data_IF_741727092469
#
_entry.id   IF_741727092469
#
_cell.length_a   1.000
_cell.length_b   1.000
_cell.length_c   1.000
_cell.angle_alpha   90.00
_cell.angle_beta   90.00
_cell.angle_gamma   90.00
#
_symmetry.space_group_name_H-M   'P 1'
#
loop_
_entity.id
_entity.type
_entity.pdbx_description
1 polymer ?
#
# COMPACT_ATOMS: atom_id res chain seq x y z
N UNK A 1 64.32 89.15 -30.79
CA UNK A 1 63.22 89.06 -31.25
C UNK A 1 63.40 87.45 -31.65
N UNK A 2 62.71 85.55 -31.39
CA UNK A 2 62.71 84.89 -32.47
C UNK A 2 61.81 84.24 -31.70
N UNK A 3 61.39 83.67 -33.65
CA UNK A 3 60.99 82.68 -33.66
C UNK A 3 58.87 82.67 -33.66
N UNK A 4 58.00 82.88 -34.73
CA UNK A 4 57.44 82.56 -35.19
C UNK A 4 57.09 81.08 -35.82
N UNK A 5 56.32 80.31 -35.36
CA UNK A 5 55.89 79.21 -36.09
C UNK A 5 54.46 79.11 -36.78
N UNK A 6 54.56 78.38 -38.00
CA UNK A 6 53.78 78.33 -38.70
C UNK A 6 52.98 76.96 -38.45
N UNK A 7 51.96 77.07 -38.07
CA UNK A 7 50.74 75.31 -38.15
C UNK A 7 50.29 75.35 -36.99
N UNK A 8 49.32 75.75 -36.63
CA UNK A 8 48.26 75.27 -35.77
C UNK A 8 46.94 75.41 -36.36
N UNK A 9 46.67 74.07 -36.67
CA UNK A 9 45.44 74.24 -37.10
C UNK A 9 44.58 73.59 -35.96
N UNK A 10 43.44 73.72 -35.89
CA UNK A 10 42.33 73.73 -34.49
C UNK A 10 42.39 72.42 -34.89
N UNK A 11 42.92 70.97 -33.88
CA UNK A 11 42.97 69.52 -33.94
C UNK A 11 41.19 69.83 -33.88
N UNK A 12 40.57 68.73 -34.25
CA UNK A 12 39.24 68.18 -34.33
C UNK A 12 39.01 67.21 -33.27
N UNK A 13 38.53 67.56 -32.36
CA UNK A 13 38.55 66.61 -31.01
C UNK A 13 37.63 65.68 -31.61
N UNK A 14 38.42 64.30 -31.71
CA UNK A 14 38.03 63.10 -32.28
C UNK A 14 36.45 62.88 -32.04
N UNK A 15 35.67 62.32 -32.43
CA UNK A 15 34.28 62.00 -32.75
C UNK A 15 34.56 60.74 -31.58
N UNK A 16 33.26 60.99 -30.21
CA UNK A 16 33.17 59.63 -29.27
C UNK A 16 32.60 59.16 -30.48
N UNK A 17 33.18 57.63 -30.06
CA UNK A 17 33.18 56.33 -31.05
C UNK A 17 31.91 55.52 -29.84
N UNK A 18 30.96 55.22 -30.27
CA UNK A 18 29.70 54.38 -30.00
C UNK A 18 30.67 53.26 -28.56
N UNK A 19 31.67 52.50 -29.03
CA UNK A 19 32.80 51.60 -28.36
C UNK A 19 33.17 52.18 -26.88
N UNK A 20 33.73 53.26 -27.02
CA UNK A 20 34.27 54.36 -26.39
C UNK A 20 33.19 54.85 -24.70
N UNK A 21 31.99 54.49 -24.96
CA UNK A 21 30.98 54.49 -24.24
C UNK A 21 31.76 53.35 -22.68
N UNK A 22 31.74 53.72 -21.98
CA UNK A 22 31.70 52.60 -20.53
C UNK A 22 30.42 52.44 -20.04
N UNK A 23 30.29 50.91 -20.02
CA UNK A 23 29.26 50.11 -19.52
C UNK A 23 29.24 50.12 -17.94
N UNK A 24 28.27 49.86 -17.39
CA UNK A 24 28.00 49.77 -16.47
C UNK A 24 26.56 48.59 -16.17
N UNK A 25 27.47 47.56 -15.39
CA UNK A 25 26.64 46.45 -15.16
C UNK A 25 25.57 45.69 -16.69
N UNK A 26 24.39 45.69 -16.77
CA UNK A 26 24.09 44.81 -18.11
C UNK A 26 23.21 46.42 -19.13
N UNK A 27 24.06 47.54 -18.72
CA UNK A 27 23.55 48.53 -19.78
C UNK A 27 24.61 49.94 -20.33
N UNK A 28 24.22 50.88 -20.28
CA UNK A 28 25.51 51.53 -20.24
C UNK A 28 24.99 53.19 -19.87
N UNK A 29 26.55 53.50 -18.81
CA UNK A 29 25.77 54.70 -18.21
C UNK A 29 25.65 55.95 -18.67
N UNK A 30 24.10 55.89 -18.00
CA UNK A 30 22.87 57.10 -18.39
C UNK A 30 23.62 58.80 -18.16
N UNK A 31 24.65 58.99 -17.42
CA UNK A 31 25.39 60.44 -16.81
C UNK A 31 26.23 60.47 -18.20
N UNK A 32 27.32 59.49 -18.47
CA UNK A 32 28.39 59.25 -19.62
C UNK A 32 27.73 59.45 -20.63
N UNK A 33 26.50 59.02 -21.13
CA UNK A 33 26.06 58.76 -22.27
C UNK A 33 25.67 60.44 -22.72
N UNK A 34 24.94 60.90 -21.69
CA UNK A 34 24.30 62.60 -21.43
C UNK A 34 25.59 63.22 -21.69
N UNK A 35 26.67 63.14 -21.10
CA UNK A 35 27.79 64.27 -21.37
C UNK A 35 28.67 63.64 -23.21
N UNK A 36 28.64 62.41 -23.65
CA UNK A 36 29.15 62.36 -24.79
C UNK A 36 28.00 63.21 -25.53
N UNK A 37 26.72 62.76 -25.64
CA UNK A 37 26.01 63.71 -26.54
C UNK A 37 25.81 65.03 -26.24
N UNK A 38 26.43 65.43 -25.12
CA UNK A 38 26.35 67.26 -25.02
C UNK A 38 27.48 67.50 -25.91
N UNK A 39 28.84 66.74 -25.56
CA UNK A 39 30.10 67.03 -26.27
C UNK A 39 30.01 66.75 -27.99
N UNK A 40 28.69 66.36 -28.76
CA UNK A 40 28.43 65.85 -29.86
C UNK A 40 27.83 67.02 -30.40
N UNK A 41 26.47 67.53 -29.68
CA UNK A 41 26.10 68.65 -29.29
C UNK A 41 26.84 70.09 -29.91
N UNK A 42 28.04 70.28 -28.93
CA UNK A 42 29.02 71.30 -28.91
C UNK A 42 29.87 70.86 -30.32
N UNK A 43 30.15 69.68 -30.77
CA UNK A 43 30.72 69.40 -31.45
C UNK A 43 29.77 70.34 -33.29
N UNK A 44 28.84 69.26 -33.43
CA UNK A 44 27.55 69.92 -34.24
C UNK A 44 27.70 71.12 -34.26
N UNK A 45 27.40 72.00 -33.56
CA UNK A 45 27.42 73.81 -33.54
C UNK A 45 28.42 74.46 -33.73
N UNK A 46 29.73 73.89 -33.19
CA UNK A 46 31.27 73.89 -33.78
C UNK A 46 31.44 74.04 -35.26
N UNK A 47 31.11 72.77 -35.88
CA UNK A 47 30.64 72.42 -37.41
C UNK A 47 29.44 72.88 -38.03
N UNK A 48 28.13 73.56 -37.62
CA UNK A 48 27.38 74.33 -38.18
C UNK A 48 28.15 75.83 -37.89
N UNK A 49 29.07 76.49 -37.05
CA UNK A 49 29.61 77.56 -37.42
C UNK A 49 31.00 77.85 -38.63
N UNK A 50 31.36 77.19 -38.06
CA UNK A 50 32.43 76.39 -39.60
C UNK A 50 31.90 76.40 -41.13
N UNK A 51 30.69 75.40 -41.10
CA UNK A 51 30.28 76.05 -42.49
C UNK A 51 29.38 77.31 -42.74
N UNK A 52 29.08 77.80 -41.54
CA UNK A 52 28.47 79.19 -42.27
C UNK A 52 29.90 80.26 -42.81
N UNK A 53 30.64 79.92 -41.72
CA UNK A 53 32.21 80.64 -42.22
C UNK A 53 32.56 80.31 -43.61
N UNK A 54 32.38 79.35 -43.62
CA UNK A 54 32.90 78.29 -45.33
C UNK A 54 31.90 78.87 -46.11
N UNK A 55 30.94 78.93 -45.85
CA UNK A 55 30.05 79.38 -46.65
C UNK A 55 29.74 80.90 -47.42
N UNK A 56 30.03 81.76 -46.18
CA UNK A 56 30.67 83.15 -46.03
C UNK A 56 31.54 83.15 -46.97
N UNK A 57 33.04 82.54 -46.98
CA UNK A 57 33.91 82.81 -47.68
C UNK A 57 33.37 82.27 -48.72
N UNK A 58 32.96 80.72 -49.33
CA UNK A 58 32.32 80.39 -50.67
C UNK A 58 31.35 81.80 -51.57
N UNK A 59 30.44 82.23 -50.51
CA UNK A 59 29.98 83.74 -51.13
C UNK A 59 30.65 84.60 -51.46
N UNK A 60 32.13 84.41 -51.08
CA UNK A 60 33.29 85.55 -51.19
C UNK A 60 34.07 85.21 -52.86
N UNK A 61 33.35 84.96 -53.75
CA UNK A 61 34.03 84.88 -55.09
C UNK A 61 34.83 83.55 -56.04
N UNK A 62 35.00 82.34 -55.30
CA UNK A 62 35.61 81.76 -56.31
C UNK A 62 34.39 80.70 -56.64
N UNK A 63 33.05 80.70 -57.72
CA UNK A 63 32.45 79.84 -58.51
C UNK A 63 33.25 78.94 -59.51
N UNK A 64 33.85 78.17 -58.93
CA UNK A 64 34.36 77.30 -59.89
C UNK A 64 33.51 76.25 -60.34
N UNK A 65 32.29 76.49 -61.36
CA UNK A 65 31.59 75.55 -61.65
C UNK A 65 32.60 74.20 -62.03
N UNK A 66 32.19 73.47 -61.48
CA UNK A 66 32.37 72.00 -61.56
C UNK A 66 31.89 71.39 -62.84
N UNK A 67 32.63 71.44 -63.87
CA UNK A 67 31.76 70.81 -65.28
C UNK A 67 30.93 70.32 -64.97
N UNK A 68 29.20 70.06 -65.28
CA UNK A 68 28.37 68.79 -64.71
C UNK A 68 28.89 67.29 -64.99
N UNK A 69 30.23 67.09 -65.97
CA UNK A 69 30.66 66.18 -66.10
C UNK A 69 31.43 65.61 -64.86
N UNK A 70 32.28 66.40 -64.40
CA UNK A 70 32.97 65.94 -63.12
C UNK A 70 32.03 65.64 -62.23
N UNK A 71 30.96 66.18 -61.92
CA UNK A 71 29.81 65.99 -61.04
C UNK A 71 28.84 64.32 -61.46
N UNK A 72 28.81 64.53 -62.37
CA UNK A 72 28.50 63.06 -62.92
C UNK A 72 29.19 61.95 -62.96
N UNK A 73 30.42 62.10 -63.28
CA UNK A 73 31.71 61.17 -62.47
C UNK A 73 31.73 60.76 -61.34
N UNK A 74 31.73 61.43 -60.41
CA UNK A 74 32.35 61.67 -59.09
C UNK A 74 30.50 60.71 -58.17
N UNK A 75 29.31 61.37 -59.21
CA UNK A 75 28.25 60.55 -58.47
C UNK A 75 28.08 59.20 -59.09
N UNK A 76 28.62 58.73 -60.15
CA UNK A 76 28.99 57.35 -60.71
C UNK A 76 29.76 56.69 -59.67
N UNK A 77 30.88 57.26 -59.34
CA UNK A 77 31.97 56.41 -58.78
C UNK A 77 31.37 56.18 -57.17
N UNK A 78 30.37 57.16 -56.74
CA UNK A 78 29.72 57.07 -55.47
C UNK A 78 28.74 55.92 -55.64
N UNK A 79 27.74 55.78 -57.17
CA UNK A 79 26.99 54.79 -57.14
C UNK A 79 27.73 53.34 -57.03
N UNK A 80 28.97 53.68 -57.73
CA UNK A 80 29.34 52.27 -57.31
C UNK A 80 30.13 51.93 -56.47
N UNK A 81 30.79 52.82 -55.55
CA UNK A 81 31.01 52.71 -54.52
C UNK A 81 29.91 52.25 -53.02
N UNK A 82 28.87 52.36 -53.10
CA UNK A 82 27.81 52.21 -52.51
C UNK A 82 27.86 50.82 -53.13
N UNK A 83 27.46 50.92 -54.08
CA UNK A 83 27.09 48.79 -54.55
C UNK A 83 28.15 47.80 -54.25
N UNK A 84 28.89 48.50 -53.77
CA UNK A 84 30.42 47.76 -53.87
C UNK A 84 30.25 47.52 -52.27
N UNK A 85 30.04 48.52 -51.12
CA UNK A 85 30.06 48.75 -49.66
C UNK A 85 28.74 47.71 -49.49
N UNK A 86 27.42 47.38 -50.29
CA UNK A 86 26.48 47.05 -50.04
C UNK A 86 26.80 45.57 -50.20
N UNK A 87 27.19 45.36 -51.42
CA UNK A 87 27.57 43.99 -51.36
C UNK A 87 28.57 43.17 -50.00
N UNK A 88 29.36 44.01 -49.61
CA UNK A 88 30.61 43.95 -48.72
C UNK A 88 29.65 43.63 -47.39
N UNK A 89 28.46 44.67 -46.58
CA UNK A 89 27.16 44.31 -46.10
C UNK A 89 26.11 43.19 -46.12
N UNK A 90 26.01 42.76 -47.31
CA UNK A 90 25.40 41.54 -47.56
C UNK A 90 26.30 40.24 -47.15
N UNK A 91 27.57 40.35 -47.30
CA UNK A 91 28.45 39.18 -47.30
C UNK A 91 29.16 38.97 -45.74
N UNK A 92 29.06 40.47 -44.86
CA UNK A 92 29.14 40.70 -43.73
C UNK A 92 27.87 39.94 -42.86
N UNK A 93 26.71 40.21 -43.08
CA UNK A 93 25.15 39.36 -42.68
C UNK A 93 24.94 38.48 -42.98
N UNK A 94 25.57 37.52 -44.33
CA UNK A 94 25.30 36.43 -44.14
C UNK A 94 26.35 35.40 -44.06
N UNK A 95 27.90 35.87 -43.60
CA UNK A 95 28.25 35.14 -42.64
C UNK A 95 28.27 35.02 -40.78
N UNK A 96 27.70 35.99 -40.42
CA UNK A 96 26.91 36.58 -39.29
C UNK A 96 26.24 35.51 -39.13
N UNK A 97 25.40 34.81 -39.88
CA UNK A 97 23.69 34.66 -39.54
C UNK A 97 24.15 32.84 -39.88
N UNK A 98 25.38 32.78 -40.59
CA UNK A 98 25.32 31.15 -40.76
C UNK A 98 26.52 31.02 -39.43
N UNK A 99 27.45 32.13 -38.75
CA UNK A 99 27.80 31.92 -37.61
C UNK A 99 26.88 32.00 -36.36
N UNK A 100 25.87 32.23 -36.00
CA UNK A 100 24.52 32.13 -35.60
C UNK A 100 23.87 31.07 -35.68
N UNK A 101 23.72 30.67 -36.80
CA UNK A 101 22.60 29.08 -36.93
C UNK A 101 23.47 28.44 -36.69
N UNK A 102 24.80 28.00 -37.29
CA UNK A 102 25.62 26.79 -36.57
C UNK A 102 25.95 26.88 -34.96
N UNK A 103 25.90 28.03 -34.28
CA UNK A 103 26.33 28.27 -33.15
C UNK A 103 24.72 27.57 -32.16
N UNK A 104 23.61 27.88 -32.97
CA UNK A 104 22.11 27.52 -32.27
C UNK A 104 22.34 26.45 -32.94
N UNK A 105 22.50 25.37 -33.90
CA UNK A 105 22.43 24.36 -34.38
C UNK A 105 23.27 23.50 -33.21
N UNK A 106 24.38 23.58 -33.11
CA UNK A 106 25.24 23.09 -31.77
C UNK A 106 24.46 22.86 -30.31
N UNK A 107 23.85 24.21 -30.22
CA UNK A 107 23.63 23.94 -29.07
C UNK A 107 21.75 22.77 -28.40
N UNK A 108 20.99 22.70 -29.75
CA UNK A 108 20.39 22.29 -30.36
C UNK A 108 20.04 21.22 -29.95
N UNK A 109 21.62 20.38 -31.17
CA UNK A 109 22.23 19.20 -30.71
C UNK A 109 22.43 18.65 -29.39
N UNK A 110 23.18 19.53 -28.79
CA UNK A 110 23.63 19.52 -27.34
C UNK A 110 22.30 19.37 -26.57
N UNK A 111 21.65 20.24 -26.22
CA UNK A 111 20.13 19.97 -25.45
C UNK A 111 19.88 18.99 -25.98
N UNK A 112 19.16 18.45 -27.33
CA UNK A 112 18.39 17.15 -27.30
C UNK A 112 19.56 16.31 -26.96
N UNK A 113 20.93 16.12 -26.96
CA UNK A 113 21.88 14.60 -26.46
C UNK A 113 21.48 14.55 -24.84
N UNK A 114 21.57 15.84 -24.04
CA UNK A 114 20.90 16.05 -22.76
C UNK A 114 20.12 15.51 -22.33
N UNK A 115 18.48 15.73 -23.14
CA UNK A 115 17.12 15.31 -22.92
C UNK A 115 17.49 13.74 -23.17
N UNK A 116 17.73 13.22 -24.10
CA UNK A 116 17.98 11.92 -24.10
C UNK A 116 18.35 10.89 -22.96
N UNK A 117 19.90 11.62 -22.73
CA UNK A 117 20.54 11.05 -21.33
C UNK A 117 19.30 10.93 -20.13
N UNK A 118 18.66 11.96 -20.28
CA UNK A 118 17.87 12.51 -18.62
C UNK A 118 16.60 11.33 -19.06
N UNK A 119 16.36 11.22 -20.48
CA UNK A 119 15.03 10.15 -21.07
C UNK A 119 15.22 8.63 -20.39
N UNK A 120 16.67 8.34 -20.78
CA UNK A 120 17.48 6.97 -20.57
C UNK A 120 17.64 6.93 -18.92
N UNK A 121 18.01 8.10 -18.15
CA UNK A 121 18.07 8.00 -17.33
C UNK A 121 16.78 7.54 -16.29
N UNK A 122 15.74 8.33 -16.38
CA UNK A 122 14.33 8.25 -16.28
C UNK A 122 14.05 6.98 -16.18
N UNK A 123 14.00 6.48 -17.16
CA UNK A 123 13.81 4.85 -17.46
C UNK A 123 14.42 4.18 -16.43
N UNK A 124 15.70 4.05 -16.38
CA UNK A 124 16.30 2.94 -15.70
C UNK A 124 15.58 3.10 -14.39
N UNK A 125 15.67 4.14 -13.52
CA UNK A 125 14.79 4.32 -12.47
C UNK A 125 13.83 4.07 -12.40
N UNK A 126 12.90 3.68 -13.57
CA UNK A 126 11.59 3.76 -13.48
C UNK A 126 11.89 2.23 -13.32
N UNK A 127 12.29 1.02 -13.99
CA UNK A 127 13.08 -0.01 -14.26
C UNK A 127 13.41 -0.63 -12.78
N UNK A 128 14.21 0.02 -12.04
CA UNK A 128 14.59 -0.55 -10.83
C UNK A 128 13.79 0.23 -9.57
N UNK A 129 12.93 0.77 -9.67
CA UNK A 129 11.58 1.36 -9.28
C UNK A 129 10.99 -0.24 -9.22
N UNK A 130 9.77 -0.78 -10.42
CA UNK A 130 9.67 -1.57 -10.83
C UNK A 130 10.11 -3.07 -10.38
N UNK A 131 11.37 -3.01 -10.51
CA UNK A 131 11.91 -4.59 -9.93
C UNK A 131 11.96 -4.38 -8.21
N UNK A 132 12.41 -3.06 -7.61
CA UNK A 132 12.26 -3.08 -6.12
C UNK A 132 10.93 -3.52 -5.45
N UNK A 133 9.55 -3.04 -6.52
CA UNK A 133 8.04 -3.04 -5.80
C UNK A 133 7.58 -4.13 -6.27
N UNK A 134 8.19 -5.30 -7.10
CA UNK A 134 8.20 -6.48 -7.43
C UNK A 134 8.99 -7.42 -6.34
N UNK A 135 10.09 -7.22 -5.76
CA UNK A 135 11.08 -8.01 -5.24
C UNK A 135 10.65 -7.57 -3.62
N UNK A 136 9.88 -6.35 -3.40
CA UNK A 136 8.74 -6.02 -1.65
C UNK A 136 7.81 -7.05 -2.12
N UNK A 137 6.77 -7.07 -3.03
CA UNK A 137 5.68 -7.34 -3.16
C UNK A 137 6.01 -9.39 -3.11
N UNK A 138 7.33 -9.68 -3.81
CA UNK A 138 7.49 -10.85 -3.36
C UNK A 138 8.12 -11.77 -2.13
N UNK A 139 8.68 -10.96 -1.31
CA UNK A 139 9.26 -10.84 -0.24
C UNK A 139 8.13 -11.03 1.00
N UNK A 140 7.13 -10.23 0.92
CA UNK A 140 5.89 -9.83 1.98
C UNK A 140 4.91 -11.08 1.32
N UNK A 141 4.82 -11.42 -0.01
CA UNK A 141 3.83 -12.88 -0.20
C UNK A 141 4.77 -14.14 0.30
N UNK A 142 5.72 -14.19 0.72
CA UNK A 142 6.65 -15.11 0.78
C UNK A 142 6.60 -15.10 2.50
N UNK A 143 6.60 -14.08 3.16
CA UNK A 143 6.51 -13.87 4.46
C UNK A 143 5.26 -14.41 5.37
N UNK A 144 4.04 -13.95 4.83
CA UNK A 144 2.69 -13.37 4.87
C UNK A 144 2.48 -15.64 4.68
N UNK A 145 2.99 -16.16 3.77
CA UNK A 145 2.79 -17.75 3.62
C UNK A 145 3.33 -18.54 4.52
N UNK A 146 4.61 -17.96 4.87
CA UNK A 146 5.24 -18.82 6.22
C UNK A 146 4.40 -17.87 7.68
N UNK A 147 4.32 -16.85 7.72
CA UNK A 147 3.49 -16.16 9.11
C UNK A 147 2.02 -17.42 8.99
N UNK A 148 1.52 -17.61 8.01
CA UNK A 148 0.29 -18.59 7.70
C UNK A 148 0.54 -20.05 8.24
N UNK A 149 1.71 -20.36 7.64
CA UNK A 149 1.96 -22.07 8.00
C UNK A 149 2.70 -22.17 9.05
N UNK A 150 3.14 -21.14 9.86
CA UNK A 150 3.47 -21.41 11.68
C UNK A 150 2.35 -21.10 12.07
N UNK A 151 1.41 -20.01 11.61
CA UNK A 151 0.46 -20.12 12.90
C UNK A 151 -0.80 -21.35 12.66
N UNK A 152 -0.86 -21.76 11.29
CA UNK A 152 -1.46 -23.16 11.38
C UNK A 152 -0.96 -24.73 11.72
N UNK A 153 0.30 -24.41 12.23
CA UNK A 153 1.12 -25.35 12.85
C UNK A 153 0.92 -25.25 14.21
N UNK A 154 1.50 -24.46 14.63
CA UNK A 154 0.92 -24.16 16.40
C UNK A 154 -1.03 -24.25 16.49
N UNK A 155 -1.45 -23.53 15.93
CA UNK A 155 -3.10 -24.11 16.40
C UNK A 155 -3.05 -25.41 15.59
N UNK A 156 -2.79 -26.09 15.16
CA UNK A 156 -3.39 -27.60 14.76
C UNK A 156 -2.26 -28.49 16.04
N UNK A 157 -1.15 -28.19 17.11
CA UNK A 157 -0.22 -28.70 18.20
C UNK A 157 -1.13 -28.02 18.91
N UNK A 158 -1.69 -26.90 19.33
CA UNK A 158 -2.10 -26.51 20.19
C UNK A 158 -3.49 -27.22 20.57
N UNK A 159 -4.40 -27.62 19.30
CA UNK A 159 -5.61 -27.98 19.05
C UNK A 159 -5.37 -30.19 19.71
N UNK A 160 -4.33 -30.44 19.41
CA UNK A 160 -3.84 -32.04 19.77
C UNK A 160 -3.52 -31.80 20.85
N UNK A 161 -2.94 -30.87 21.86
CA UNK A 161 -2.26 -30.67 23.19
C UNK A 161 -3.90 -31.00 23.87
N UNK A 162 -5.10 -29.91 23.40
CA UNK A 162 -6.28 -29.81 23.95
C UNK A 162 -6.56 -30.73 23.81
N UNK A 163 -6.92 -31.71 23.16
CA UNK A 163 -7.65 -33.05 22.69
C UNK A 163 -7.06 -33.56 24.10
N UNK A 164 -5.58 -34.25 23.88
CA UNK A 164 -5.23 -34.87 24.90
C UNK A 164 -5.17 -34.91 26.26
N UNK A 165 -5.23 -33.34 26.85
CA UNK A 165 -5.89 -32.73 27.78
C UNK A 165 -7.19 -33.44 27.99
N UNK A 166 -8.15 -33.23 26.93
CA UNK A 166 -9.59 -33.82 27.34
C UNK A 166 -9.44 -35.00 27.53
N UNK A 167 -8.61 -35.49 26.70
CA UNK A 167 -9.06 -37.16 26.69
C UNK A 167 -8.65 -37.75 28.39
N UNK A 168 -7.44 -37.55 29.07
CA UNK A 168 -7.03 -38.18 30.27
C UNK A 168 -7.98 -37.82 31.21
N UNK A 169 -8.69 -36.11 31.11
CA UNK A 169 -9.55 -35.66 32.15
C UNK A 169 -10.71 -36.77 31.68
N UNK A 170 -11.18 -36.68 30.58
CA UNK A 170 -12.31 -38.08 30.75
C UNK A 170 -12.26 -39.19 31.56
N UNK A 171 -10.94 -39.86 31.18
CA UNK A 171 -10.55 -41.35 32.06
C UNK A 171 -10.26 -41.13 33.21
N UNK A 172 -10.16 -39.85 33.65
CA UNK A 172 -9.51 -39.99 35.00
C UNK A 172 -11.45 -39.53 35.78
N UNK A 173 -12.23 -39.20 34.74
CA UNK A 173 -13.64 -39.02 35.56
C UNK A 173 -14.00 -40.47 35.31
N UNK A 174 -14.10 -41.15 34.51
CA UNK A 174 -14.19 -42.26 34.19
C UNK A 174 -14.04 -43.27 35.70
N UNK A 175 -12.53 -42.96 35.88
CA UNK A 175 -11.89 -44.14 36.82
C UNK A 175 -12.57 -43.29 37.94
N UNK A 176 -12.93 -42.64 38.13
CA UNK A 176 -13.29 -41.80 39.72
C UNK A 176 -14.99 -42.45 39.81
N UNK A 177 -16.01 -42.32 38.92
CA UNK A 177 -16.93 -42.98 39.01
C UNK A 177 -17.23 -44.11 38.71
N UNK A 178 -16.08 -44.79 38.42
CA UNK A 178 -16.27 -46.38 39.35
C UNK A 178 -15.52 -46.45 40.10
N UNK A 179 -14.53 -46.20 40.85
CA UNK A 179 -14.46 -45.91 42.12
C UNK A 179 -15.92 -45.33 42.68
N UNK A 180 -16.45 -44.41 42.79
CA UNK A 180 -17.48 -44.48 43.69
C UNK A 180 -18.45 -44.90 43.91
N UNK A 181 -18.86 -45.60 42.11
CA UNK A 181 -19.77 -46.70 42.19
C UNK A 181 -19.57 -48.15 43.09
N UNK A 182 -18.65 -48.70 42.89
CA UNK A 182 -17.69 -49.65 43.60
C UNK A 182 -17.99 -49.44 45.54
N UNK A 183 -17.50 -48.24 45.31
CA UNK A 183 -17.89 -47.90 46.91
C UNK A 183 -19.29 -47.97 47.44
N UNK A 184 -19.98 -47.03 46.66
CA UNK A 184 -21.37 -46.99 47.13
C UNK A 184 -22.15 -48.25 47.12
N UNK A 185 -21.68 -49.81 46.24
CA UNK A 185 -21.66 -51.36 46.50
C UNK A 185 -21.77 -51.77 47.64
N UNK A 186 -20.57 -51.00 48.19
CA UNK A 186 -19.86 -52.12 49.27
C UNK A 186 -20.35 -51.71 50.09
N UNK A 187 -20.68 -49.93 50.68
CA UNK A 187 -21.27 -49.58 51.88
C UNK A 187 -22.78 -50.20 51.77
N UNK A 188 -23.35 -50.24 50.57
CA UNK A 188 -24.33 -51.14 50.63
C UNK A 188 -25.25 -52.47 51.08
N UNK A 189 -23.68 -53.49 50.49
CA UNK A 189 -23.39 -54.43 51.23
C UNK A 189 -22.96 -54.63 52.01
N UNK A 190 -22.15 -53.95 52.89
CA UNK A 190 -22.16 -53.75 54.34
C UNK A 190 -22.98 -53.40 54.83
N UNK A 191 -23.86 -52.01 54.81
CA UNK A 191 -25.07 -52.10 55.66
C UNK A 191 -26.15 -53.63 55.51
N UNK A 192 -26.18 -53.97 54.17
CA UNK A 192 -27.14 -55.18 54.16
C UNK A 192 -26.37 -56.36 54.85
N UNK A 193 -25.23 -56.63 55.26
CA UNK A 193 -24.57 -57.66 55.74
C UNK A 193 -25.11 -56.78 57.65
N UNK A 194 -24.88 -55.97 58.06
CA UNK A 194 -25.13 -55.33 59.27
C UNK A 194 -26.43 -55.89 59.71
N UNK A 195 -27.50 -55.38 58.63
CA UNK A 195 -29.19 -55.59 58.81
C UNK A 195 -29.07 -57.37 59.27
N UNK A 196 -28.72 -58.43 58.30
CA UNK A 196 -28.97 -59.38 58.39
C UNK A 196 -28.66 -59.73 59.81
N UNK A 197 -27.03 -59.32 59.80
CA UNK A 197 -26.66 -59.91 61.10
C UNK A 197 -27.51 -59.57 62.43
N UNK A 198 -28.07 -58.09 62.24
CA UNK A 198 -28.95 -57.90 63.32
C UNK A 198 -30.25 -58.32 63.35
N UNK A 199 -30.83 -58.84 62.25
CA UNK A 199 -31.68 -59.58 61.93
C UNK A 199 -31.89 -61.00 62.51
N UNK A 200 -30.52 -61.70 62.56
CA UNK A 200 -30.06 -63.29 63.04
C UNK A 200 -30.31 -63.33 64.46
N UNK A 201 -29.56 -62.24 65.14
CA UNK A 201 -29.44 -61.74 66.75
C UNK A 201 -31.08 -61.45 67.41
N UNK A 202 -31.98 -60.78 66.40
CA UNK A 202 -33.28 -60.57 67.17
C UNK A 202 -33.64 -61.67 67.18
N UNK A 203 -33.89 -62.56 65.90
CA UNK A 203 -34.63 -63.86 65.84
C UNK A 203 -33.90 -65.23 66.73
N UNK A 204 -32.60 -64.98 67.25
CA UNK A 204 -32.04 -66.14 68.28
C UNK A 204 -32.25 -65.64 69.41
N UNK A 205 -32.45 -64.20 69.75
CA UNK A 205 -33.48 -63.70 71.22
C UNK A 205 -34.53 -64.18 71.04
N UNK A 206 -35.14 -63.96 70.22
CA UNK A 206 -37.00 -64.45 69.63
C UNK A 206 -36.77 -65.82 70.26
N UNK A 207 -36.59 -66.75 69.79
CA UNK A 207 -36.53 -68.15 70.19
C UNK A 207 -36.39 -68.15 71.69
N UNK A 208 -35.00 -68.38 71.41
CA UNK A 208 -35.11 -68.33 73.36
C UNK A 208 -35.54 -68.03 74.09
N UNK A 209 -36.07 -66.75 73.60
CA UNK A 209 -37.52 -66.38 74.77
C UNK A 209 -38.68 -67.13 74.84
N UNK A 210 -39.05 -67.61 73.49
CA UNK A 210 -40.15 -68.80 73.42
C UNK A 210 -40.06 -69.91 73.79
N UNK A 211 -38.93 -70.46 73.37
CA UNK A 211 -38.75 -71.26 74.09
C UNK A 211 -38.59 -71.63 75.89
N UNK A 212 -37.52 -70.77 76.67
CA UNK A 212 -38.70 -70.59 77.74
C UNK A 212 -39.48 -70.26 78.55
N UNK A 213 -40.91 -69.77 77.44
CA UNK A 213 -42.15 -69.36 77.84
C UNK A 213 -42.51 -70.62 77.39
N UNK A 214 -42.37 -71.84 76.43
CA UNK A 214 -42.94 -72.95 76.14
C UNK A 214 -42.46 -73.64 77.33
N UNK A 215 -41.46 -73.60 78.08
CA UNK A 215 -40.79 -74.50 78.96
C UNK A 215 -41.28 -74.24 80.43
N UNK A 216 -41.95 -72.87 80.69
CA UNK A 216 -42.54 -72.29 81.70
C UNK A 216 -43.93 -73.05 81.57
N UNK A 217 -44.59 -72.86 80.40
CA UNK A 217 -46.11 -73.28 80.70
C UNK A 217 -46.05 -74.74 80.72
N UNK A 218 -45.26 -75.68 80.74
CA UNK A 218 -45.10 -77.39 81.10
C UNK A 218 -44.97 -77.93 79.99
N UNK A 219 -44.99 -77.63 78.70
CA UNK A 219 -44.69 -78.23 77.22
C UNK A 219 -43.16 -79.21 77.60
N UNK A 220 -43.01 -80.42 77.12
CA UNK A 220 -42.10 -81.02 77.32
C UNK A 220 -41.34 -80.84 75.63
N UNK A 221 -39.83 -81.00 75.88
CA UNK A 221 -38.93 -80.65 74.92
C UNK A 221 -39.22 -81.50 73.34
N UNK A 222 -40.21 -82.30 73.57
CA UNK A 222 -40.89 -83.05 72.05
C UNK A 222 -42.25 -82.20 71.52
N UNK A 223 -42.66 -81.90 72.39
CA UNK A 223 -44.00 -80.64 72.38
C UNK A 223 -43.49 -79.34 71.72
N UNK A 224 -42.69 -78.96 72.26
CA UNK A 224 -41.80 -77.19 71.40
C UNK A 224 -41.27 -77.55 70.16
N UNK A 225 -40.56 -78.63 70.05
CA UNK A 225 -40.02 -78.97 68.76
C UNK A 225 -41.06 -79.31 67.79
N UNK A 226 -42.41 -79.75 68.23
CA UNK A 226 -43.56 -80.10 67.03
C UNK A 226 -44.36 -78.65 66.87
N UNK A 227 -44.15 -77.75 68.19
CA UNK A 227 -45.30 -76.67 67.77
C UNK A 227 -43.90 -75.70 66.97
N UNK A 228 -42.68 -76.20 66.87
CA UNK A 228 -41.69 -74.83 66.73
C UNK A 228 -41.99 -75.45 65.06
N UNK A 229 -41.77 -76.25 64.68
CA UNK A 229 -41.87 -77.15 63.41
C UNK A 229 -43.31 -76.69 62.61
N UNK A 230 -44.23 -76.65 63.27
CA UNK A 230 -45.60 -76.24 62.26
C UNK A 230 -45.41 -74.63 62.12
N UNK A 231 -45.05 -74.31 63.11
CA UNK A 231 -44.37 -72.51 62.88
C UNK A 231 -43.61 -71.99 61.60
N UNK A 232 -42.48 -72.65 61.72
CA UNK A 232 -41.69 -72.58 60.46
C UNK A 232 -42.16 -73.40 58.77
N UNK A 233 -43.49 -74.24 59.26
CA UNK A 233 -44.23 -75.17 57.66
C UNK A 233 -44.79 -74.01 57.59
N UNK A 234 -45.45 -73.18 58.50
CA UNK A 234 -46.62 -72.30 58.33
C UNK A 234 -46.15 -70.74 57.64
N UNK A 235 -44.75 -69.97 58.55
CA UNK A 235 -43.76 -69.03 58.06
C UNK A 235 -43.34 -69.46 56.29
N UNK A 236 -42.86 -70.42 56.48
CA UNK A 236 -42.30 -71.03 54.83
C UNK A 236 -43.98 -70.66 53.96
N UNK A 237 -44.87 -71.36 54.34
CA UNK A 237 -45.99 -71.22 53.25
C UNK A 237 -46.65 -69.82 52.82
N UNK A 238 -46.08 -69.37 53.57
CA UNK A 238 -46.67 -67.83 54.14
C UNK A 238 -45.64 -66.75 52.95
N UNK A 239 -44.36 -67.05 52.88
CA UNK A 239 -43.29 -66.61 52.30
C UNK A 239 -43.43 -66.99 51.02
N UNK A 240 -43.62 -68.23 50.57
CA UNK A 240 -43.82 -69.15 49.25
C UNK A 240 -45.35 -68.18 48.72
N UNK A 241 -46.09 -68.02 49.19
CA UNK A 241 -47.38 -67.15 49.02
C UNK A 241 -47.02 -65.93 48.93
N UNK A 242 -45.98 -65.53 49.43
CA UNK A 242 -45.87 -64.04 49.57
C UNK A 242 -44.55 -63.66 47.65
N UNK A 243 -44.34 -65.10 47.79
CA UNK A 243 -42.84 -64.83 46.40
C UNK A 243 -43.76 -65.15 44.92
N UNK A 244 -45.07 -65.13 45.02
CA UNK A 244 -45.55 -65.41 43.54
C UNK A 244 -45.78 -63.90 43.65
N UNK A 245 -45.27 -63.29 42.04
CA UNK A 245 -44.37 -62.30 41.61
C UNK A 245 -45.99 -61.57 41.45
N UNK A 246 -45.92 -59.96 41.63
CA UNK A 246 -46.91 -59.09 41.27
C UNK A 246 -46.47 -59.05 39.63
N UNK A 247 -47.01 -59.36 38.38
CA UNK A 247 -46.81 -59.41 37.18
C UNK A 247 -46.16 -57.27 37.17
N UNK A 248 -45.27 -57.30 36.59
CA UNK A 248 -44.55 -56.54 35.93
C UNK A 248 -45.18 -55.34 35.92
N UNK A 249 -45.04 -54.13 36.87
CA UNK A 249 -45.70 -52.92 36.39
C UNK A 249 -44.86 -52.08 36.77
N UNK A 250 -43.64 -51.65 35.78
CA UNK A 250 -43.23 -50.63 34.88
C UNK A 250 -43.45 -49.47 35.49
N UNK A 251 -42.96 -48.63 36.58
CA UNK A 251 -42.84 -47.42 36.49
C UNK A 251 -42.83 -46.63 35.55
N UNK A 252 -43.53 -46.57 34.93
CA UNK A 252 -43.18 -45.50 33.44
C UNK A 252 -43.17 -43.82 34.16
N UNK A 253 -41.91 -43.93 34.69
CA UNK A 253 -41.23 -42.46 35.34
C UNK A 253 -40.80 -41.38 33.85
N UNK A 254 -41.97 -41.21 32.81
CA UNK A 254 -41.85 -40.46 32.03
C UNK A 254 -40.82 -39.29 32.86
N UNK A 255 -39.31 -39.51 31.95
CA UNK A 255 -38.55 -38.16 32.03
C UNK A 255 -38.94 -37.59 30.87
N UNK A 256 -39.52 -36.43 30.64
CA UNK A 256 -39.58 -35.74 29.65
C UNK A 256 -38.00 -35.68 28.86
N UNK A 257 -38.21 -36.43 28.00
CA UNK A 257 -37.46 -36.04 26.72
C UNK A 257 -37.01 -34.59 25.88
N UNK A 258 -36.06 -33.84 26.56
CA UNK A 258 -36.59 -32.30 26.05
C UNK A 258 -36.46 -32.14 24.47
N UNK A 259 -36.60 -31.79 24.02
CA UNK A 259 -37.13 -31.29 22.45
C UNK A 259 -35.49 -30.94 21.73
N UNK A 260 -35.87 -32.21 20.84
CA UNK A 260 -34.37 -31.48 20.29
C UNK A 260 -33.59 -30.23 19.38
N UNK A 261 -32.90 -29.31 20.09
CA UNK A 261 -32.45 -28.35 19.90
C UNK A 261 -31.65 -28.08 18.02
N UNK A 262 -31.96 -27.48 17.34
CA UNK A 262 -32.32 -27.24 15.86
C UNK A 262 -30.99 -26.68 15.98
N UNK A 263 -29.64 -26.55 15.32
CA UNK A 263 -28.63 -25.86 15.10
C UNK A 263 -28.98 -24.72 14.43
N UNK A 264 -28.79 -23.32 15.09
CA UNK A 264 -29.02 -22.23 14.53
C UNK A 264 -27.97 -22.02 13.53
N UNK A 265 -28.95 -22.10 12.22
CA UNK A 265 -28.15 -21.71 11.25
C UNK A 265 -28.16 -20.08 10.81
N UNK A 266 -26.82 -19.60 11.30
CA UNK A 266 -26.34 -18.11 11.45
C UNK A 266 -26.28 -17.94 9.92
N UNK A 267 -27.24 -17.49 9.43
CA UNK A 267 -27.56 -16.75 8.21
C UNK A 267 -27.00 -14.78 8.62
N UNK A 268 -25.74 -14.44 8.23
CA UNK A 268 -25.44 -13.40 8.74
C UNK A 268 -26.69 -12.01 7.84
N UNK A 269 -26.88 -11.71 8.75
CA UNK A 269 -28.62 -10.24 8.27
C UNK A 269 -27.43 -9.35 8.26
N UNK A 270 -26.99 -9.11 7.33
CA UNK A 270 -26.65 -7.80 7.27
C UNK A 270 -27.43 -6.38 7.86
N UNK A 271 -26.45 -5.72 9.11
CA UNK A 271 -27.31 -5.19 9.63
C UNK A 271 -26.61 -3.67 8.41
N UNK A 272 -27.60 -3.14 7.80
CA UNK A 272 -27.63 -1.94 7.04
C UNK A 272 -27.32 -0.58 8.25
N UNK A 273 -25.57 -0.21 8.24
CA UNK A 273 -25.50 1.32 8.51
C UNK A 273 -26.34 2.14 7.10
N UNK A 274 -26.48 3.27 7.07
CA UNK A 274 -26.27 4.23 6.28
C UNK A 274 -25.44 4.84 6.21
N UNK A 275 -24.35 4.61 5.04
CA UNK A 275 -23.34 5.48 4.60
C UNK A 275 -23.65 5.94 3.50
N UNK A 276 -23.53 7.72 3.48
CA UNK A 276 -23.65 8.41 2.77
C UNK A 276 -23.04 7.92 1.13
N UNK A 277 -23.56 7.87 0.24
CA UNK A 277 -23.25 8.20 -1.25
C UNK A 277 -23.01 9.62 -1.26
N UNK A 278 -21.66 9.25 -1.97
CA UNK A 278 -21.24 10.58 -3.18
C UNK A 278 -21.56 9.84 -4.66
N UNK A 279 -22.76 9.86 -4.92
CA UNK A 279 -22.65 9.49 -6.69
C UNK A 279 -21.46 10.11 -7.36
N UNK A 280 -21.75 9.25 -8.56
CA UNK A 280 -21.10 9.66 -9.93
C UNK A 280 -21.96 9.58 -10.50
N UNK A 281 -22.57 10.76 -11.52
CA UNK A 281 -22.99 10.82 -12.37
C UNK A 281 -22.31 9.93 -13.67
N UNK A 282 -23.50 9.05 -14.47
CA UNK A 282 -23.29 8.93 -15.51
C UNK A 282 -23.20 9.80 -16.72
N UNK A 283 -22.65 10.26 -17.28
CA UNK A 283 -22.42 10.87 -18.49
C UNK A 283 -21.34 10.06 -19.79
N UNK A 284 -22.77 9.63 -20.72
CA UNK A 284 -22.11 8.82 -21.55
C UNK A 284 -21.39 8.93 -22.89
N UNK A 285 -20.98 7.99 -23.61
CA UNK A 285 -19.95 8.15 -24.66
C UNK A 285 -19.21 6.91 -24.81
N UNK A 286 -20.08 5.89 -25.35
CA UNK A 286 -20.11 5.37 -26.20
C UNK A 286 -18.45 5.88 -27.65
N UNK A 287 -18.10 4.34 -27.66
CA UNK A 287 -17.49 3.71 -28.57
C UNK A 287 -17.11 2.41 -28.41
N UNK A 288 -16.86 1.44 -29.54
CA UNK A 288 -16.18 0.51 -29.92
C UNK A 288 -15.98 -0.79 -28.95
N UNK A 289 -16.41 -1.47 -29.15
CA UNK A 289 -16.41 -2.78 -29.90
C UNK A 289 -15.03 -3.33 -30.69
N UNK A 290 -14.31 -4.19 -29.88
CA UNK A 290 -13.52 -5.32 -30.46
C UNK A 290 -13.20 -6.57 -30.13
N UNK A 291 -14.11 -7.16 -30.10
CA UNK A 291 -13.32 -8.56 -30.42
C UNK A 291 -12.25 -9.09 -30.31
N UNK A 292 -12.10 -10.09 -29.42
CA UNK A 292 -11.34 -11.03 -29.23
C UNK A 292 -11.30 -12.09 -30.58
N UNK A 293 -10.11 -12.52 -30.70
CA UNK A 293 -10.39 -14.33 -30.55
C UNK A 293 -9.37 -14.75 -30.35
N UNK A 294 -9.46 -16.16 -29.90
CA UNK A 294 -8.94 -16.94 -28.97
C UNK A 294 -7.69 -17.71 -30.00
N UNK A 295 -6.86 -18.75 -30.09
CA UNK A 295 -6.00 -18.81 -30.71
C UNK A 295 -5.93 -20.06 -31.79
N UNK A 296 -5.30 -20.33 -32.68
CA UNK A 296 -4.96 -21.00 -33.82
C UNK A 296 -3.37 -21.64 -34.11
N UNK A 297 -2.89 -22.84 -33.23
CA UNK A 297 -2.55 -23.52 -34.10
C UNK A 297 -1.91 -23.29 -35.53
N UNK A 298 -0.57 -23.55 -35.06
CA UNK A 298 0.38 -23.78 -36.45
C UNK A 298 1.36 -24.73 -35.88
N UNK A 299 1.43 -25.81 -36.39
CA UNK A 299 2.08 -26.88 -36.68
C UNK A 299 3.36 -26.37 -36.99
N UNK A 300 4.54 -26.96 -36.77
CA UNK A 300 5.84 -27.45 -37.53
C UNK A 300 7.01 -26.56 -38.01
N UNK A 301 7.86 -26.70 -37.46
CA UNK A 301 9.12 -26.91 -38.76
C UNK A 301 10.24 -27.15 -37.78
N UNK A 302 10.65 -28.67 -39.07
CA UNK A 302 11.89 -29.41 -38.57
C UNK A 302 12.84 -28.80 -39.34
N UNK A 303 14.19 -29.09 -39.05
CA UNK A 303 15.21 -28.86 -39.59
C UNK A 303 16.49 -29.02 -38.45
N UNK A 304 16.85 -30.07 -38.18
CA UNK A 304 18.37 -30.13 -38.57
C UNK A 304 18.86 -31.32 -39.23
N UNK A 305 20.01 -30.71 -40.27
CA UNK A 305 21.28 -31.45 -39.42
C UNK A 305 22.15 -30.21 -39.63
#
# INVERSE_FOLDING_TARGET
MATQEPGQQPSLTALPRLEDLPKSGDGYDAEKVREAFEAFRRHSSQLQAQLRVLQAASRSGQSVEPTGHAVRMDALHLIRSAAEFADTVEADAQKASEAQLSKTEEEVRRRRREQQDREAEIERYRQESERQRAEMLNTTRNETRELLANANRDATQELREAEAKGSRLLEQARHQATELTNSARAEVEQTLEWARAQASAILSRAQAGTEQLLAAAGLGDDQIKHVAEEIVKAAIETTEASRTPPAASSPSVAVAAAPPVSPPSATPKTEKAPADQPSPEQTGGNEASSADPAPADESRDDRHP
#
